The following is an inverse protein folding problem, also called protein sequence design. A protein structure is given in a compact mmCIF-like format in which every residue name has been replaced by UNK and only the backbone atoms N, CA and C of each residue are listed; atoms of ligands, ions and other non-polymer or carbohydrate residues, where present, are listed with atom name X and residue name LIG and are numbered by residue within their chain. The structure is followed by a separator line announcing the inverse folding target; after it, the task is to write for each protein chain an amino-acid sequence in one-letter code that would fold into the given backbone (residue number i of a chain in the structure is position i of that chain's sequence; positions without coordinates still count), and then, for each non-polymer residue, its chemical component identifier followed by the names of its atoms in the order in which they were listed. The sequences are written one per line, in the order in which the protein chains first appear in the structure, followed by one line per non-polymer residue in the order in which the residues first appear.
data_IF_396893821508
#
_entry.id   IF_396893821508
#
_cell.length_a   1.000
_cell.length_b   1.000
_cell.length_c   1.000
_cell.angle_alpha   90.00
_cell.angle_beta   90.00
_cell.angle_gamma   90.00
#
_symmetry.space_group_name_H-M   'P 1'
#
loop_
_entity.id
_entity.type
_entity.pdbx_description
1 polymer ?
#
# COMPACT_ATOMS: atom_id res chain seq x y z
N UNK A 1 4.13 1.88 -19.52
CA UNK A 1 3.81 3.21 -19.09
C UNK A 1 4.12 3.77 -17.77
N UNK A 2 4.63 4.03 -16.91
CA UNK A 2 4.84 3.48 -15.05
C UNK A 2 4.95 5.41 -14.86
N UNK A 3 4.81 6.08 -14.74
CA UNK A 3 4.78 7.26 -14.71
C UNK A 3 5.08 7.84 -12.97
N UNK A 4 5.98 8.49 -12.35
CA UNK A 4 6.57 9.09 -11.52
C UNK A 4 6.66 8.89 -10.23
N UNK A 5 7.47 10.13 -9.25
CA UNK A 5 8.32 9.55 -8.64
C UNK A 5 8.41 10.40 -7.25
N UNK A 6 8.67 9.60 -6.06
CA UNK A 6 9.09 10.21 -4.96
C UNK A 6 10.35 9.56 -3.93
N UNK A 7 10.96 9.96 -3.94
CA UNK A 7 12.99 9.59 -3.00
C UNK A 7 13.07 8.25 -3.31
N UNK A 8 14.24 8.26 -3.85
CA UNK A 8 15.19 7.24 -4.52
C UNK A 8 15.06 5.49 -4.44
N UNK A 9 13.81 5.34 -4.42
CA UNK A 9 13.20 3.75 -4.42
C UNK A 9 12.16 3.79 -5.50
N UNK A 10 12.47 3.31 -6.79
CA UNK A 10 11.36 3.00 -7.90
C UNK A 10 10.46 1.75 -7.41
N UNK A 11 9.36 2.30 -6.39
CA UNK A 11 8.47 1.19 -6.22
C UNK A 11 7.85 1.25 -6.78
N UNK A 12 7.13 0.08 -7.74
CA UNK A 12 6.29 -0.08 -8.07
C UNK A 12 4.91 0.33 -7.33
N UNK A 13 3.48 0.25 -8.13
CA UNK A 13 2.44 -0.17 -7.31
C UNK A 13 2.34 -1.80 -7.31
N UNK A 14 2.93 -2.43 -8.16
CA UNK A 14 3.01 -4.00 -7.77
C UNK A 14 4.02 -4.79 -6.65
N UNK A 15 4.95 -3.52 -6.47
CA UNK A 15 5.81 -4.31 -5.47
C UNK A 15 5.01 -3.86 -4.19
N UNK A 16 4.37 -2.36 -3.74
CA UNK A 16 3.46 -2.03 -2.93
C UNK A 16 2.68 -3.17 -2.07
N UNK A 17 1.87 -3.84 -3.65
CA UNK A 17 1.00 -4.67 -3.23
C UNK A 17 1.48 -6.11 -2.70
N UNK A 18 2.93 -6.37 -3.56
CA UNK A 18 3.33 -8.04 -2.71
C UNK A 18 3.53 -7.62 -1.19
N UNK A 19 3.98 -6.10 -1.03
CA UNK A 19 4.43 -5.91 0.60
C UNK A 19 3.17 -6.03 1.35
N UNK A 20 2.07 -5.90 0.86
CA UNK A 20 0.61 -5.91 1.94
C UNK A 20 0.12 -7.51 1.87
N UNK A 21 0.33 -7.84 0.45
CA UNK A 21 -0.18 -9.45 0.42
C UNK A 21 0.41 -10.56 1.35
N UNK A 22 1.62 -9.93 1.19
CA UNK A 22 2.61 -11.07 2.03
C UNK A 22 2.48 -10.80 3.39
N UNK A 23 1.64 -10.10 3.88
CA UNK A 23 1.31 -10.05 5.00
C UNK A 23 0.12 -11.20 5.55
N UNK A 24 0.09 -11.91 6.74
CA UNK A 24 -0.95 -13.25 6.90
C UNK A 24 -2.39 -12.51 6.92
N UNK A 25 -2.56 -11.54 7.83
CA UNK A 25 -3.77 -10.27 7.79
C UNK A 25 -4.42 -9.92 6.76
N UNK A 26 -3.50 -9.81 5.09
CA UNK A 26 -4.52 -9.32 4.27
C UNK A 26 -4.46 -10.34 3.34
N UNK A 27 -5.57 -10.37 2.97
CA UNK A 27 -6.29 -11.44 1.56
C UNK A 27 -5.81 -10.59 0.05
N UNK A 28 -5.86 -9.91 -0.24
CA UNK A 28 -5.85 -9.13 -1.92
C UNK A 28 -5.31 -7.53 -1.38
N UNK A 29 -4.41 -6.61 -1.84
CA UNK A 29 -4.19 -5.62 -1.98
C UNK A 29 -3.84 -4.93 -3.09
N UNK A 30 -4.38 -3.87 -3.42
CA UNK A 30 -4.72 -3.05 -4.83
C UNK A 30 -3.90 -1.40 -4.26
N UNK A 31 -3.47 -1.05 -4.99
CA UNK A 31 -2.85 0.38 -5.28
C UNK A 31 -2.64 1.19 -6.43
N UNK A 32 -3.61 2.39 -6.21
CA UNK A 32 -3.67 3.11 -7.67
C UNK A 32 -3.31 4.82 -6.83
N UNK A 33 -2.46 5.08 -8.04
CA UNK A 33 -2.12 6.46 -8.05
C UNK A 33 -3.27 6.88 -9.07
N UNK A 34 -3.55 8.45 -7.76
CA UNK A 34 -4.71 9.14 -8.06
C UNK A 34 -4.00 11.11 -7.96
N UNK A 35 -4.18 11.59 -9.20
CA UNK A 35 -3.53 12.67 -9.10
C UNK A 35 -4.29 13.46 -8.08
N UNK A 36 -3.06 14.33 -7.05
CA UNK A 36 -3.81 14.86 -6.38
C UNK A 36 -3.56 16.85 -6.22
N UNK A 37 -4.45 17.37 -6.64
CA UNK A 37 -4.35 18.73 -6.93
C UNK A 37 -3.36 19.50 -6.07
N UNK A 38 -3.26 19.37 -4.58
CA UNK A 38 -2.71 19.60 -3.57
C UNK A 38 -1.20 19.13 -3.50
N UNK A 39 -1.26 17.93 -3.34
CA UNK A 39 0.09 17.28 -3.33
C UNK A 39 0.98 16.58 -4.72
N UNK A 40 0.02 17.13 -5.51
CA UNK A 40 0.81 17.03 -7.14
C UNK A 40 0.38 14.97 -7.61
N UNK A 41 0.67 14.14 -6.97
CA UNK A 41 0.21 12.95 -6.90
C UNK A 41 0.53 12.05 -5.48
N UNK A 42 -0.95 11.24 -4.96
CA UNK A 42 -1.03 10.41 -4.04
C UNK A 42 -1.58 8.61 -4.69
N UNK A 43 -0.65 7.91 -3.86
CA UNK A 43 -1.22 7.08 -4.00
C UNK A 43 -2.52 6.60 -2.82
N UNK A 44 -3.38 5.56 -3.45
CA UNK A 44 -4.47 4.91 -2.52
C UNK A 44 -4.28 3.58 -2.49
N UNK A 45 -3.68 2.78 -1.10
CA UNK A 45 -3.98 1.29 -1.41
C UNK A 45 -5.30 0.93 -0.83
N UNK A 46 -5.36 0.00 -1.39
CA UNK A 46 -7.03 -0.99 -0.82
C UNK A 46 -6.53 -2.11 -0.49
N UNK A 47 -6.88 -2.54 0.82
CA UNK A 47 -6.41 -3.90 1.20
C UNK A 47 -7.84 -4.41 2.21
N UNK A 48 -7.87 -5.63 1.34
CA UNK A 48 -8.83 -6.73 2.12
C UNK A 48 -8.33 -7.52 2.83
N UNK A 49 -8.84 -7.43 4.35
CA UNK A 49 -8.30 -8.84 5.31
C UNK A 49 -8.85 -9.94 4.99
N UNK A 50 -8.40 -10.85 5.59
CA UNK A 50 -8.87 -12.26 5.88
C UNK A 50 -9.97 -12.04 7.08
N UNK A 51 -10.70 -13.22 6.14
CA UNK A 51 -11.99 -13.20 7.49
C UNK A 51 -11.45 -13.52 9.02
N UNK A 52 -12.37 -13.40 9.92
CA UNK A 52 -11.59 -13.06 11.38
C UNK A 52 -10.79 -12.05 11.47
N UNK A 53 -10.22 -11.46 10.83
CA UNK A 53 -9.03 -10.02 10.93
C UNK A 53 -9.58 -8.66 10.85
N UNK A 54 -9.73 -8.27 11.93
CA UNK A 54 -10.15 -6.67 12.02
C UNK A 54 -8.99 -5.74 12.09
N UNK A 55 -9.07 -4.46 11.13
CA UNK A 55 -8.14 -3.51 11.39
C UNK A 55 -8.01 -3.45 12.43
N UNK A 56 -7.38 -3.83 13.35
CA UNK A 56 -6.84 -2.86 14.44
C UNK A 56 -5.87 -1.75 14.58
N UNK A 57 -5.71 -0.84 15.39
CA UNK A 57 -4.51 0.23 14.75
C UNK A 57 -3.08 -0.57 14.74
N UNK A 58 -2.86 -1.89 15.63
CA UNK A 58 -1.76 -2.36 15.88
C UNK A 58 -1.80 -2.92 14.40
N UNK A 59 -2.54 -4.04 13.64
CA UNK A 59 -2.83 -3.98 12.13
C UNK A 59 -2.23 -3.07 11.45
N UNK A 60 -2.60 -2.00 11.80
CA UNK A 60 -2.72 -0.09 10.94
C UNK A 60 -0.96 -0.15 11.12
N UNK A 61 -0.04 -0.15 11.97
CA UNK A 61 1.18 -0.05 12.53
C UNK A 61 1.97 -0.81 11.49
N UNK A 62 1.76 -2.63 11.67
CA UNK A 62 2.71 -3.16 10.63
C UNK A 62 2.28 -3.26 9.37
N UNK A 63 0.64 -2.97 9.02
CA UNK A 63 0.79 -2.70 6.96
C UNK A 63 1.63 -0.94 6.91
N UNK A 64 1.65 -0.41 7.88
CA UNK A 64 2.61 0.94 7.56
C UNK A 64 3.79 0.40 7.36
N UNK A 65 4.15 -0.46 8.30
CA UNK A 65 5.60 -0.69 8.30
C UNK A 65 5.88 -1.59 7.30
N UNK A 66 5.53 -2.85 6.26
CA UNK A 66 5.32 -3.12 5.38
C UNK A 66 5.55 -2.63 4.36
N UNK A 67 5.14 -1.37 3.83
CA UNK A 67 5.29 -0.38 2.89
C UNK A 67 6.66 0.50 2.77
N UNK A 68 7.40 0.43 4.16
CA UNK A 68 8.97 1.44 4.03
C UNK A 68 10.16 0.43 4.37
N UNK A 69 9.80 -0.95 3.99
CA UNK A 69 10.90 -1.89 3.74
C UNK A 69 11.41 -1.85 2.06
#
# INVERSE_FOLDING_TARGET
MDLKQSKKHRIGTSEVESAFVSHDAVAEAAVIGKPDPVRGETIKAFLILKEGKKLTPGLMTELKKACQA
#
